data_IF_114930542505
#
_entry.id   IF_114930542505
#
_cell.length_a   1.000
_cell.length_b   1.000
_cell.length_c   1.000
_cell.angle_alpha   90.00
_cell.angle_beta   90.00
_cell.angle_gamma   90.00
#
_symmetry.space_group_name_H-M   'P 1'
#
loop_
_entity.id
_entity.type
_entity.pdbx_description
1 polymer ?
#
# COMPACT_ATOMS: atom_id res chain seq x y z
N UNK A 1 36.51 18.16 50.52
CA UNK A 1 36.72 17.13 50.98
C UNK A 1 36.56 16.02 50.75
N UNK A 2 37.84 15.16 50.96
CA UNK A 2 38.22 13.65 51.41
C UNK A 2 37.19 12.76 51.06
N UNK A 3 37.78 11.65 50.39
CA UNK A 3 39.15 10.77 50.24
C UNK A 3 39.18 9.88 49.40
N UNK A 4 40.17 9.58 49.20
CA UNK A 4 40.94 8.40 48.60
C UNK A 4 40.61 7.16 49.61
N UNK A 5 41.48 6.22 48.65
CA UNK A 5 41.69 4.57 49.13
C UNK A 5 41.04 3.47 48.76
N UNK A 6 41.31 2.79 47.86
CA UNK A 6 42.21 1.98 47.51
C UNK A 6 42.33 1.01 48.91
N UNK A 7 41.84 -0.15 47.83
CA UNK A 7 43.14 -1.94 48.55
C UNK A 7 42.28 -2.57 48.21
N UNK A 8 42.87 -3.67 47.39
CA UNK A 8 43.83 -4.57 47.45
C UNK A 8 43.11 -6.34 47.75
N UNK A 9 43.31 -7.33 47.28
CA UNK A 9 42.81 -8.97 47.72
C UNK A 9 41.85 -9.25 47.55
N UNK A 10 41.78 -10.70 47.07
CA UNK A 10 42.69 -11.98 47.47
C UNK A 10 42.26 -13.14 46.42
N UNK A 11 43.91 -13.50 45.87
CA UNK A 11 43.81 -15.26 45.31
C UNK A 11 43.17 -15.76 46.75
N UNK A 12 42.37 -16.90 45.88
CA UNK A 12 41.91 -18.05 46.96
C UNK A 12 41.99 -19.63 46.16
N UNK A 13 42.85 -20.20 46.51
CA UNK A 13 43.21 -21.44 45.54
C UNK A 13 42.59 -22.62 46.52
N UNK A 14 42.38 -23.67 46.20
CA UNK A 14 42.24 -25.00 46.87
C UNK A 14 40.50 -25.45 47.25
N UNK A 15 39.93 -26.14 47.14
CA UNK A 15 40.68 -27.23 47.05
C UNK A 15 39.88 -28.90 46.18
N UNK A 16 40.01 -29.44 45.70
CA UNK A 16 39.59 -30.49 44.99
C UNK A 16 39.01 -32.09 45.48
N UNK A 17 38.01 -32.01 45.67
CA UNK A 17 37.21 -33.48 46.28
C UNK A 17 36.52 -34.05 45.38
N UNK A 18 37.51 -35.05 44.62
CA UNK A 18 36.74 -36.13 43.90
C UNK A 18 35.88 -36.95 44.63
N UNK A 19 34.77 -37.21 44.68
CA UNK A 19 34.46 -38.00 45.42
C UNK A 19 33.56 -39.24 44.56
N UNK A 20 34.60 -40.55 45.02
CA UNK A 20 34.73 -41.51 43.74
C UNK A 20 33.14 -42.58 44.46
N UNK A 21 32.41 -42.98 43.14
CA UNK A 21 31.29 -43.71 43.29
C UNK A 21 31.46 -44.81 43.24
N UNK A 22 30.78 -46.12 44.02
CA UNK A 22 31.20 -47.22 43.62
C UNK A 22 30.86 -47.79 42.74
N UNK A 23 31.70 -48.79 42.54
CA UNK A 23 32.04 -49.22 41.23
C UNK A 23 30.36 -50.68 41.29
N UNK A 24 29.64 -50.47 41.09
CA UNK A 24 28.43 -51.14 40.75
C UNK A 24 28.54 -52.06 39.67
N UNK A 25 28.64 -53.42 40.23
CA UNK A 25 29.17 -54.66 39.47
C UNK A 25 27.80 -55.45 38.48
N UNK A 26 27.99 -54.63 37.21
CA UNK A 26 26.96 -55.07 36.47
C UNK A 26 27.13 -57.11 36.12
N UNK A 27 26.20 -57.71 36.34
CA UNK A 27 26.01 -58.91 36.16
C UNK A 27 26.20 -59.00 34.34
N UNK A 28 27.40 -60.20 34.03
CA UNK A 28 27.84 -60.45 32.82
C UNK A 28 26.34 -61.12 31.90
N UNK A 29 25.35 -60.50 31.82
CA UNK A 29 24.42 -60.16 30.99
C UNK A 29 24.02 -59.67 29.61
N UNK A 30 24.65 -58.02 30.20
CA UNK A 30 24.20 -57.11 29.21
C UNK A 30 25.24 -56.59 28.31
N UNK A 31 26.48 -57.29 28.26
CA UNK A 31 27.73 -57.10 27.58
C UNK A 31 27.01 -57.35 25.90
N UNK A 32 25.95 -58.14 25.54
CA UNK A 32 25.25 -57.65 24.16
C UNK A 32 24.20 -57.11 23.71
N UNK A 33 24.28 -55.97 24.06
CA UNK A 33 22.65 -55.17 23.50
C UNK A 33 23.56 -54.44 22.26
N UNK A 34 22.53 -54.32 21.23
CA UNK A 34 23.50 -53.48 20.23
C UNK A 34 23.36 -52.06 20.53
N UNK A 35 24.40 -51.44 20.24
CA UNK A 35 24.04 -49.60 20.78
C UNK A 35 22.72 -48.93 20.07
N UNK A 36 22.77 -48.35 21.22
CA UNK A 36 21.11 -47.43 20.56
C UNK A 36 21.63 -46.76 19.65
N UNK A 37 20.58 -47.29 18.78
CA UNK A 37 20.36 -46.64 17.38
C UNK A 37 20.34 -45.04 17.90
N UNK A 38 21.23 -44.40 17.23
CA UNK A 38 21.37 -42.73 18.14
C UNK A 38 19.84 -42.52 17.38
N UNK A 39 19.27 -41.51 18.48
CA UNK A 39 17.95 -40.62 18.53
C UNK A 39 18.60 -40.39 16.72
N UNK A 40 17.62 -39.77 16.25
CA UNK A 40 17.60 -38.88 14.73
C UNK A 40 17.94 -37.75 15.57
N UNK A 41 18.72 -37.08 14.92
CA UNK A 41 18.97 -35.47 14.88
C UNK A 41 17.70 -35.03 14.89
N UNK A 42 16.91 -33.98 16.10
CA UNK A 42 16.25 -33.44 15.67
C UNK A 42 16.70 -32.71 14.53
N UNK A 43 15.90 -32.74 13.25
CA UNK A 43 15.68 -32.15 11.82
C UNK A 43 15.96 -30.49 12.61
N UNK A 44 16.64 -29.53 12.03
CA UNK A 44 16.25 -28.69 12.61
C UNK A 44 14.99 -27.79 11.93
N UNK A 45 13.76 -27.54 12.35
CA UNK A 45 12.39 -27.30 12.18
C UNK A 45 12.50 -26.38 10.83
N UNK A 46 13.45 -24.97 10.69
CA UNK A 46 13.47 -24.38 9.56
C UNK A 46 14.10 -25.26 7.84
N UNK A 47 14.61 -26.67 8.26
CA UNK A 47 14.80 -27.19 7.11
C UNK A 47 13.45 -28.00 6.61
N UNK A 48 12.32 -28.08 7.02
CA UNK A 48 10.91 -28.59 7.31
C UNK A 48 10.31 -27.89 6.33
N UNK A 49 10.53 -26.40 6.03
CA UNK A 49 9.60 -25.12 5.29
C UNK A 49 9.86 -25.08 4.60
N UNK A 50 10.47 -25.61 3.52
CA UNK A 50 11.58 -25.05 2.10
C UNK A 50 11.64 -23.66 1.75
N UNK A 51 11.96 -23.19 0.44
CA UNK A 51 12.12 -21.96 0.58
C UNK A 51 10.91 -21.04 0.85
N UNK A 52 10.46 -19.52 1.81
CA UNK A 52 9.31 -19.01 1.53
C UNK A 52 8.76 -18.72 0.27
N UNK A 53 9.26 -18.89 -0.94
CA UNK A 53 8.45 -18.63 -1.89
C UNK A 53 8.16 -19.70 -2.79
N UNK A 54 8.21 -20.90 -2.57
CA UNK A 54 7.69 -22.24 -2.51
C UNK A 54 6.79 -22.61 -1.73
N UNK A 55 6.75 -22.35 -0.38
CA UNK A 55 5.71 -22.40 0.30
C UNK A 55 4.46 -21.98 0.21
N UNK A 56 4.62 -20.19 -0.10
CA UNK A 56 3.77 -19.60 -0.76
C UNK A 56 2.67 -19.86 -1.72
N UNK A 57 3.69 -20.57 -2.90
CA UNK A 57 2.56 -20.97 -4.01
C UNK A 57 1.84 -22.45 -3.39
N UNK A 58 2.01 -22.98 -2.83
CA UNK A 58 1.21 -23.74 -2.29
C UNK A 58 -0.18 -23.51 -1.90
N UNK A 59 -0.77 -22.48 -1.84
CA UNK A 59 -1.54 -21.80 -0.98
C UNK A 59 -1.93 -20.86 -1.98
N UNK A 60 -3.08 -21.63 -2.43
CA UNK A 60 -4.38 -20.88 -3.87
C UNK A 60 -4.82 -20.01 -3.32
N UNK A 61 -5.09 -19.14 -2.33
CA UNK A 61 -6.00 -18.15 -1.77
C UNK A 61 -4.83 -17.19 -0.67
N UNK A 62 -4.83 -16.07 -0.94
CA UNK A 62 -3.73 -15.14 -0.31
C UNK A 62 -4.06 -14.90 1.31
N UNK A 63 -5.28 -15.18 1.69
CA UNK A 63 -5.77 -15.31 3.21
C UNK A 63 -5.23 -16.24 4.08
N UNK A 64 -5.05 -17.89 3.19
CA UNK A 64 -4.97 -18.95 3.87
C UNK A 64 -3.36 -18.90 3.94
N UNK A 65 -2.70 -18.14 2.67
CA UNK A 65 -1.38 -18.16 2.96
C UNK A 65 -0.86 -17.58 4.27
N UNK A 66 -1.61 -15.94 4.49
CA UNK A 66 -1.00 -15.12 5.17
C UNK A 66 -1.70 -15.99 6.98
N UNK A 67 -2.83 -16.47 7.28
CA UNK A 67 -3.28 -17.41 8.09
C UNK A 67 -1.64 -18.57 8.54
N UNK A 68 -1.12 -19.00 7.46
CA UNK A 68 -0.42 -19.89 7.43
C UNK A 68 0.81 -19.63 8.30
N UNK A 69 1.08 -18.01 7.44
CA UNK A 69 2.05 -17.83 7.78
C UNK A 69 2.37 -17.17 9.57
N UNK A 70 1.19 -16.95 10.17
CA UNK A 70 0.83 -16.66 11.31
C UNK A 70 0.86 -18.02 11.97
N UNK A 71 0.23 -19.03 11.45
CA UNK A 71 0.21 -20.05 12.53
C UNK A 71 2.00 -20.74 12.53
N UNK A 72 2.81 -20.25 11.79
CA UNK A 72 4.24 -20.27 12.24
C UNK A 72 4.68 -19.13 13.28
N UNK A 73 4.27 -18.56 13.78
CA UNK A 73 4.90 -17.91 14.73
C UNK A 73 5.72 -18.26 15.92
N UNK A 74 4.21 -19.10 16.35
CA UNK A 74 4.35 -19.91 17.95
C UNK A 74 5.66 -21.04 17.90
N UNK A 75 6.09 -21.49 16.80
CA UNK A 75 6.70 -22.65 16.26
C UNK A 75 8.26 -21.86 15.72
N UNK A 76 8.19 -20.71 14.99
CA UNK A 76 9.45 -20.65 14.23
C UNK A 76 9.97 -19.13 14.45
N UNK A 77 8.50 -18.45 15.08
CA UNK A 77 9.07 -17.06 15.78
C UNK A 77 8.76 -15.83 14.93
N UNK A 78 8.50 -14.98 14.91
CA UNK A 78 8.09 -14.12 14.20
C UNK A 78 9.13 -13.19 13.63
N UNK A 79 9.74 -13.25 13.34
CA UNK A 79 10.84 -13.55 11.95
C UNK A 79 10.17 -13.98 10.83
N UNK A 80 10.43 -15.75 11.36
CA UNK A 80 10.03 -16.57 10.35
C UNK A 80 8.14 -16.29 9.32
N UNK A 81 7.71 -16.09 10.08
CA UNK A 81 6.46 -15.94 10.09
C UNK A 81 6.21 -14.31 9.18
N UNK A 82 7.10 -13.21 9.57
CA UNK A 82 7.16 -12.45 8.32
C UNK A 82 8.11 -12.60 7.21
N UNK A 83 8.80 -13.50 7.26
CA UNK A 83 9.51 -13.74 5.93
C UNK A 83 8.14 -14.86 4.95
N UNK A 84 7.70 -15.18 5.78
CA UNK A 84 6.46 -16.29 4.49
C UNK A 84 5.63 -15.15 4.46
N UNK A 85 4.66 -14.42 5.13
CA UNK A 85 3.72 -13.13 4.74
C UNK A 85 4.55 -12.46 3.70
N UNK A 86 5.62 -11.93 3.39
CA UNK A 86 6.21 -10.93 2.56
C UNK A 86 6.34 -12.28 1.00
N UNK A 87 6.55 -13.71 1.21
CA UNK A 87 6.03 -14.43 0.04
C UNK A 87 5.24 -14.74 -0.53
N UNK A 88 3.75 -14.18 0.85
CA UNK A 88 2.39 -14.59 0.31
C UNK A 88 2.22 -13.20 -0.60
N UNK A 89 2.61 -12.15 -0.41
CA UNK A 89 2.19 -10.84 -0.63
C UNK A 89 2.92 -10.70 -2.89
N UNK A 90 4.11 -11.49 -2.46
CA UNK A 90 5.11 -10.89 -3.29
C UNK A 90 4.88 -12.23 -4.48
N UNK A 91 4.12 -13.18 -4.30
CA UNK A 91 3.27 -13.99 -5.08
C UNK A 91 2.54 -13.52 -5.93
N UNK A 92 1.64 -12.33 -5.87
CA UNK A 92 0.94 -11.44 -6.26
C UNK A 92 -0.58 -11.68 -5.95
N UNK A 93 -1.25 -10.82 -6.00
CA UNK A 93 -2.64 -11.24 -5.79
C UNK A 93 -3.35 -10.91 -4.84
N UNK A 94 -2.34 -10.41 -3.19
CA UNK A 94 -2.61 -10.41 -2.29
C UNK A 94 -3.24 -9.15 -1.73
N UNK A 95 -4.49 -9.05 -1.70
CA UNK A 95 -5.83 -7.53 -1.66
C UNK A 95 -6.18 -7.62 -0.42
N UNK A 96 -5.43 -8.07 0.79
CA UNK A 96 -5.97 -8.09 2.27
C UNK A 96 -5.55 -7.38 3.19
N UNK A 97 -5.07 -5.66 3.07
CA UNK A 97 -4.70 -4.79 3.16
C UNK A 97 -5.03 -4.76 4.61
N UNK A 98 -6.59 -4.67 5.13
CA UNK A 98 -6.99 -5.00 7.12
C UNK A 98 -6.05 -5.91 7.46
N UNK A 99 -6.06 -7.00 7.37
CA UNK A 99 -5.52 -8.07 7.49
C UNK A 99 -4.24 -7.74 8.29
N UNK A 100 -3.39 -7.39 6.90
CA UNK A 100 -2.01 -7.26 6.40
C UNK A 100 -1.77 -6.04 8.08
N UNK A 101 -2.68 -5.33 7.71
CA UNK A 101 -2.36 -4.05 8.79
C UNK A 101 -2.49 -4.46 10.44
N UNK A 102 -3.32 -4.87 10.86
CA UNK A 102 -4.07 -5.67 11.82
C UNK A 102 -2.71 -6.21 12.73
N UNK A 103 -2.60 -7.57 11.69
CA UNK A 103 -1.53 -8.79 12.38
C UNK A 103 -0.39 -8.44 12.59
N UNK A 104 0.51 -7.84 11.29
CA UNK A 104 1.56 -7.36 11.75
C UNK A 104 2.07 -6.07 11.62
N UNK A 105 1.08 -5.50 12.17
CA UNK A 105 1.46 -3.40 12.47
C UNK A 105 2.52 -3.24 13.21
N UNK A 106 3.60 -4.04 14.01
CA UNK A 106 4.93 -3.71 14.48
C UNK A 106 5.89 -3.90 13.52
N UNK A 107 5.52 -4.61 12.59
CA UNK A 107 6.94 -5.33 11.50
C UNK A 107 6.68 -4.17 10.71
N UNK A 108 5.36 -3.70 10.13
CA UNK A 108 4.61 -2.53 9.24
C UNK A 108 5.17 -1.19 9.56
N UNK A 109 5.48 -1.17 11.02
CA UNK A 109 5.95 0.12 11.18
C UNK A 109 7.64 0.16 11.73
N UNK A 110 7.85 -0.64 11.99
CA UNK A 110 9.55 -0.61 12.42
C UNK A 110 10.38 -0.95 11.08
N UNK A 111 10.13 -2.27 10.12
CA UNK A 111 10.49 -2.57 9.17
C UNK A 111 11.22 -1.72 7.85
N UNK A 112 11.94 -1.46 7.40
CA UNK A 112 12.13 -0.49 5.60
C UNK A 112 11.47 -1.04 4.58
N UNK A 113 11.44 -2.29 4.42
CA UNK A 113 10.43 -2.81 3.41
C UNK A 113 8.94 -2.59 3.50
N UNK A 114 8.79 -2.56 4.64
CA UNK A 114 7.19 -2.01 5.33
C UNK A 114 6.18 -1.76 3.97
N UNK A 115 6.71 -0.21 3.66
CA UNK A 115 6.21 0.12 2.96
C UNK A 115 5.92 0.06 1.20
N UNK A 116 7.31 -0.86 0.84
CA UNK A 116 7.02 -1.73 -0.41
C UNK A 116 6.02 -2.73 -0.18
N UNK A 117 5.69 -3.35 0.46
CA UNK A 117 4.84 -4.61 0.88
C UNK A 117 3.33 -3.49 0.72
N UNK A 118 3.09 -2.60 1.46
CA UNK A 118 1.69 -1.99 1.53
C UNK A 118 1.63 -1.56 0.32
N UNK A 119 2.63 -0.99 -0.79
CA UNK A 119 2.70 -0.53 -2.00
C UNK A 119 1.95 -1.13 -2.80
N UNK A 120 2.65 -3.10 -2.64
CA UNK A 120 2.07 -3.60 -3.26
C UNK A 120 0.47 -4.39 -3.31
N UNK A 121 0.34 -4.48 -1.82
CA UNK A 121 -1.40 -4.85 -1.70
C UNK A 121 -1.93 -3.39 -2.14
N UNK A 122 -1.51 -2.43 -2.30
CA UNK A 122 -2.38 -1.16 -2.62
C UNK A 122 -2.28 -1.60 -4.16
N UNK A 123 -1.62 -1.71 -4.46
CA UNK A 123 -1.48 -2.20 -6.42
C UNK A 123 -2.27 -2.96 -6.47
N UNK A 124 -2.29 -4.60 -6.33
CA UNK A 124 -3.14 -5.26 -6.18
C UNK A 124 -4.53 -4.86 -6.05
N UNK A 125 -5.15 -4.02 -4.77
CA UNK A 125 -6.63 -3.36 -5.09
C UNK A 125 -6.81 -2.40 -5.92
N UNK A 126 -6.23 -2.34 -6.62
CA UNK A 126 -5.85 -1.26 -7.83
C UNK A 126 -6.14 0.17 -7.35
N UNK A 127 -5.12 0.40 -6.55
CA UNK A 127 -4.52 1.83 -5.79
C UNK A 127 -5.26 3.04 -5.30
N UNK A 128 -7.24 2.68 -4.50
CA UNK A 128 -8.13 3.52 -3.77
C UNK A 128 -7.05 4.09 -2.95
N UNK A 129 -6.08 5.01 -3.07
CA UNK A 129 -5.37 5.44 -1.75
C UNK A 129 -6.13 6.28 -1.05
N UNK A 130 -7.54 6.59 -1.03
CA UNK A 130 -7.96 7.48 -0.19
C UNK A 130 -8.82 6.49 0.62
N UNK A 131 -9.29 5.18 0.58
CA UNK A 131 -9.38 3.86 1.17
C UNK A 131 -8.51 3.36 2.04
N UNK A 132 -7.29 3.00 1.38
CA UNK A 132 -6.14 2.10 1.42
C UNK A 132 -5.36 2.89 2.52
N UNK A 133 -5.12 4.47 2.31
CA UNK A 133 -4.52 4.66 3.55
C UNK A 133 -5.11 5.10 4.77
N UNK A 134 -6.52 5.14 4.61
CA UNK A 134 -7.20 5.34 6.25
C UNK A 134 -6.82 4.26 6.54
N UNK A 135 -7.02 3.02 6.24
CA UNK A 135 -6.47 1.80 6.87
C UNK A 135 -5.30 1.53 7.28
N UNK A 136 -4.06 2.30 6.90
CA UNK A 136 -2.84 2.35 6.91
C UNK A 136 -2.69 2.90 8.30
N UNK A 137 -3.34 4.40 8.15
CA UNK A 137 -2.94 5.84 9.44
C UNK A 137 -3.98 5.44 10.12
N UNK A 138 -5.05 4.92 10.29
CA UNK A 138 -6.01 3.76 11.46
C UNK A 138 -5.13 3.30 12.61
N UNK A 139 -4.14 2.46 11.76
CA UNK A 139 -2.95 1.98 12.59
C UNK A 139 -1.93 2.62 12.81
N UNK A 140 -1.41 3.71 12.57
CA UNK A 140 -0.68 4.65 12.94
C UNK A 140 0.55 4.36 12.34
N UNK A 141 0.72 3.98 10.92
CA UNK A 141 1.97 2.94 10.10
C UNK A 141 2.77 4.19 9.61
N UNK A 142 3.30 4.65 8.86
CA UNK A 142 4.18 6.16 8.96
C UNK A 142 3.73 6.41 7.11
N UNK A 143 3.02 6.19 6.25
CA UNK A 143 2.55 5.89 5.23
C UNK A 143 1.55 7.40 4.79
N UNK A 144 1.97 7.77 3.88
CA UNK A 144 1.51 9.39 3.35
C UNK A 144 1.47 9.38 2.05
N UNK A 145 0.05 10.45 1.75
CA UNK A 145 -0.18 10.91 0.46
C UNK A 145 0.60 12.05 0.01
N UNK A 146 0.98 12.17 -1.36
CA UNK A 146 0.88 13.29 -2.01
C UNK A 146 0.66 14.35 -1.39
N UNK A 147 -0.41 14.78 -1.38
CA UNK A 147 -1.76 16.13 -1.02
C UNK A 147 -0.79 16.56 0.40
N UNK A 148 -1.27 15.58 1.39
CA UNK A 148 -0.84 15.77 3.04
C UNK A 148 0.80 16.38 2.81
N UNK A 149 1.68 16.14 1.70
CA UNK A 149 3.42 16.29 1.87
C UNK A 149 3.04 17.05 1.38
N UNK A 150 2.36 17.95 0.61
CA UNK A 150 2.52 19.35 -0.39
C UNK A 150 1.90 20.51 0.96
N UNK A 151 1.20 20.17 1.28
CA UNK A 151 0.09 21.07 2.36
C UNK A 151 1.34 21.73 3.41
N UNK A 152 2.15 20.35 4.23
CA UNK A 152 3.34 20.65 5.57
C UNK A 152 4.96 20.02 4.74
N UNK A 153 5.67 20.61 3.39
CA UNK A 153 6.21 19.74 2.66
C UNK A 153 7.97 19.58 4.14
N UNK A 154 7.90 20.47 4.93
CA UNK A 154 8.91 20.48 6.09
C UNK A 154 8.76 18.84 7.10
N UNK A 155 7.41 18.95 7.53
CA UNK A 155 7.02 17.97 8.35
C UNK A 155 7.16 16.86 7.54
N UNK A 156 7.04 16.08 6.53
CA UNK A 156 7.25 15.23 5.71
C UNK A 156 8.30 15.06 4.55
N UNK A 157 9.35 15.81 5.05
CA UNK A 157 10.80 15.33 4.64
C UNK A 157 11.71 14.00 4.60
N UNK A 158 12.07 13.51 4.24
CA UNK A 158 12.25 12.14 4.52
C UNK A 158 11.52 11.21 4.82
N UNK A 159 10.10 11.29 4.43
CA UNK A 159 9.11 10.29 4.90
C UNK A 159 8.52 9.32 3.80
N UNK A 160 8.34 8.55 3.94
CA UNK A 160 7.30 7.53 2.70
C UNK A 160 6.51 7.76 2.07
N UNK A 161 5.77 8.11 0.91
CA UNK A 161 4.49 8.50 0.70
C UNK A 161 4.26 7.42 -0.30
N UNK A 162 2.97 7.00 -0.75
CA UNK A 162 2.15 6.24 -1.77
C UNK A 162 2.01 7.19 -2.59
N UNK A 163 1.99 7.34 -4.40
CA UNK A 163 1.50 8.10 -5.20
C UNK A 163 1.07 6.97 -6.52
N UNK A 164 -0.11 7.73 -6.85
CA UNK A 164 -0.84 6.75 -7.89
C UNK A 164 -0.47 7.60 -8.90
N UNK A 165 0.15 7.11 -9.43
CA UNK A 165 0.98 7.99 -11.40
C UNK A 165 1.01 7.52 -12.14
N UNK A 166 1.24 8.30 -13.24
CA UNK A 166 1.55 7.79 -14.81
C UNK A 166 2.84 8.42 -15.17
N UNK A 167 3.86 7.46 -15.48
CA UNK A 167 5.07 7.44 -15.82
C UNK A 167 5.21 8.96 -17.11
N UNK A 168 5.82 9.81 -17.25
CA UNK A 168 5.72 10.67 -18.50
C UNK A 168 7.11 10.34 -18.97
N UNK A 169 8.22 11.86 -18.89
CA UNK A 169 9.23 12.20 -19.67
C UNK A 169 10.42 11.33 -18.82
N UNK A 170 11.31 10.72 -19.31
CA UNK A 170 12.93 10.02 -18.91
C UNK A 170 14.23 11.18 -19.15
N UNK A 171 14.42 11.76 -18.16
CA UNK A 171 15.65 12.72 -18.62
C UNK A 171 17.06 12.15 -17.56
N UNK A 172 18.04 11.75 -18.19
CA UNK A 172 19.12 11.72 -18.12
C UNK A 172 20.20 12.91 -17.82
N UNK A 173 20.14 13.46 -16.90
CA UNK A 173 21.46 14.55 -16.39
C UNK A 173 22.67 14.52 -15.13
N UNK A 174 23.59 14.36 -15.72
CA UNK A 174 25.11 14.65 -15.38
C UNK A 174 24.69 12.97 -14.57
N UNK A 175 24.69 12.01 -15.01
CA UNK A 175 24.80 10.77 -14.71
C UNK A 175 23.57 10.32 -13.79
N UNK A 176 23.03 10.97 -13.82
CA UNK A 176 21.26 10.82 -12.57
C UNK A 176 20.11 11.17 -13.79
N UNK A 177 19.16 9.81 -13.85
CA UNK A 177 17.90 9.54 -14.22
C UNK A 177 16.96 9.58 -13.37
N UNK A 178 16.38 11.20 -13.58
CA UNK A 178 15.35 11.69 -13.64
C UNK A 178 13.63 11.44 -14.05
N UNK A 179 13.06 11.05 -13.48
CA UNK A 179 11.39 11.03 -14.30
C UNK A 179 10.51 11.70 -13.60
N UNK A 180 10.01 12.12 -14.63
CA UNK A 180 8.59 12.99 -14.47
C UNK A 180 7.73 11.94 -14.35
N UNK A 181 6.78 12.10 -13.05
CA UNK A 181 5.51 11.18 -12.71
C UNK A 181 4.10 12.34 -12.86
N UNK A 182 3.22 11.74 -13.52
CA UNK A 182 1.88 12.82 -13.47
C UNK A 182 1.15 12.27 -11.95
N UNK A 183 0.72 12.28 -11.42
CA UNK A 183 -0.47 12.28 -10.40
C UNK A 183 -1.70 11.84 -10.72
N UNK A 184 -2.39 10.87 -10.46
CA UNK A 184 -3.69 10.40 -10.74
C UNK A 184 -4.39 10.20 -9.64
N UNK A 185 -5.60 10.63 -9.71
CA UNK A 185 -6.57 10.14 -8.73
C UNK A 185 -7.23 9.17 -9.31
N UNK A 186 -7.73 8.22 -8.62
CA UNK A 186 -8.87 6.82 -9.14
C UNK A 186 -10.12 7.46 -8.49
N UNK A 187 -11.40 7.94 -9.15
CA UNK A 187 -12.62 8.23 -9.07
C UNK A 187 -13.22 6.43 -9.82
N UNK A 188 -14.31 6.44 -8.87
CA UNK A 188 -15.29 5.37 -9.49
C UNK A 188 -16.50 5.52 -9.42
N UNK A 189 -16.63 5.71 -10.55
CA UNK A 189 -18.56 6.37 -10.95
C UNK A 189 -19.57 5.27 -11.06
N UNK A 190 -20.67 5.23 -10.07
CA UNK A 190 -21.35 3.96 -9.87
C UNK A 190 -22.65 4.55 -11.08
N UNK A 191 -22.32 4.11 -12.02
CA UNK A 191 -23.65 3.90 -13.37
C UNK A 191 -24.93 3.20 -12.97
N UNK A 192 -25.90 3.54 -12.75
CA UNK A 192 -27.37 2.48 -13.33
C UNK A 192 -27.23 2.61 -14.24
N UNK A 193 -27.11 1.08 -14.90
CA UNK A 193 -27.09 0.94 -16.57
C UNK A 193 -28.46 0.39 -16.89
N UNK A 194 -29.40 0.43 -17.50
CA UNK A 194 -30.26 -0.55 -18.37
C UNK A 194 -29.64 -1.93 -18.88
N UNK A 195 -30.04 -3.26 -18.12
CA UNK A 195 -29.45 -4.17 -18.65
C UNK A 195 -29.94 -4.78 -19.97
N UNK A 196 -29.31 -5.67 -20.38
CA UNK A 196 -29.59 -6.67 -22.55
C UNK A 196 -31.13 -7.51 -22.08
N UNK A 197 -31.48 -7.66 -20.81
CA UNK A 197 -32.63 -8.48 -20.40
C UNK A 197 -33.62 -7.86 -19.90
N UNK A 198 -34.93 -7.12 -20.54
CA UNK A 198 -36.20 -6.84 -20.08
C UNK A 198 -36.74 -6.02 -18.59
N UNK A 199 -37.38 -5.36 -18.88
CA UNK A 199 -38.18 -4.68 -17.82
C UNK A 199 -37.82 -3.71 -17.03
N UNK A 200 -38.14 -2.10 -17.16
CA UNK A 200 -37.92 -1.67 -16.24
C UNK A 200 -37.84 -0.02 -16.29
N UNK A 201 -38.44 0.69 -15.92
CA UNK A 201 -38.86 1.75 -16.65
C UNK A 201 -38.17 3.42 -16.38
N UNK A 202 -36.92 3.96 -17.26
CA UNK A 202 -36.47 5.33 -16.73
C UNK A 202 -37.17 6.72 -17.13
N UNK A 203 -38.04 7.61 -16.81
CA UNK A 203 -38.36 8.71 -17.22
C UNK A 203 -37.23 9.76 -16.87
N UNK A 204 -36.64 10.36 -18.01
CA UNK A 204 -35.92 11.58 -17.68
C UNK A 204 -36.63 13.10 -18.33
N UNK A 205 -37.05 13.56 -17.55
CA UNK A 205 -37.58 14.51 -17.48
C UNK A 205 -36.74 16.04 -17.80
N UNK A 206 -37.01 16.56 -19.14
CA UNK A 206 -36.24 17.56 -19.60
C UNK A 206 -36.97 18.87 -19.55
N UNK A 207 -37.29 19.62 -18.81
CA UNK A 207 -38.59 20.91 -18.88
C UNK A 207 -37.65 21.89 -19.99
N UNK A 208 -38.17 22.16 -20.67
CA UNK A 208 -37.37 23.59 -21.35
C UNK A 208 -38.70 24.45 -21.32
N UNK A 209 -39.09 25.31 -21.08
CA UNK A 209 -40.03 26.13 -21.22
C UNK A 209 -39.26 27.69 -21.37
N UNK A 210 -40.44 28.37 -22.39
CA UNK A 210 -40.09 29.77 -22.65
C UNK A 210 -40.99 30.27 -22.40
N UNK A 211 -41.19 31.36 -21.16
CA UNK A 211 -42.05 32.13 -21.13
C UNK A 211 -41.41 33.60 -21.72
N UNK A 212 -42.41 33.97 -22.74
CA UNK A 212 -42.28 35.70 -23.60
C UNK A 212 -43.13 36.59 -22.93
N UNK A 213 -42.63 36.98 -22.45
CA UNK A 213 -43.78 38.24 -21.69
C UNK A 213 -43.42 39.83 -22.87
N UNK A 214 -44.65 40.22 -23.13
CA UNK A 214 -44.84 41.50 -24.22
C UNK A 214 -45.52 42.37 -23.14
N UNK A 215 -45.04 43.26 -22.87
CA UNK A 215 -46.08 44.54 -22.10
C UNK A 215 -45.45 45.49 -22.85
N UNK A 216 -46.77 46.04 -23.47
CA UNK A 216 -46.63 47.42 -23.70
C UNK A 216 -47.79 48.38 -22.80
N UNK A 217 -47.17 49.15 -22.58
CA UNK A 217 -47.49 50.21 -21.49
C UNK A 217 -48.78 51.17 -22.19
N UNK A 218 -50.11 50.63 -22.00
CA UNK A 218 -50.73 51.82 -21.50
C UNK A 218 -52.27 51.24 -20.90
N UNK A 219 -52.25 51.92 -19.68
CA UNK A 219 -54.03 51.97 -19.21
C UNK A 219 -55.14 51.16 -19.49
N UNK A 220 -55.41 50.74 -18.60
CA UNK A 220 -56.47 49.28 -18.59
C UNK A 220 -56.38 48.05 -20.01
N UNK A 221 -56.11 47.18 -19.52
CA UNK A 221 -56.05 45.78 -20.41
C UNK A 221 -55.54 44.61 -19.94
N UNK A 222 -56.37 43.53 -19.84
CA UNK A 222 -55.94 42.03 -19.20
C UNK A 222 -54.82 41.79 -20.42
N UNK A 223 -53.94 41.56 -19.43
CA UNK A 223 -52.49 40.29 -20.00
C UNK A 223 -52.80 39.33 -20.23
N UNK A 224 -52.63 38.20 -22.00
CA UNK A 224 -52.68 36.90 -21.82
C UNK A 224 -51.57 36.31 -21.74
N UNK A 225 -50.75 35.34 -20.52
CA UNK A 225 -49.71 34.29 -20.74
C UNK A 225 -50.18 33.73 -21.62
N UNK A 226 -49.31 33.33 -22.66
CA UNK A 226 -49.36 31.64 -23.30
C UNK A 226 -48.27 31.23 -23.35
N UNK A 227 -48.21 30.22 -22.27
CA UNK A 227 -46.71 29.38 -22.51
C UNK A 227 -47.23 27.89 -23.48
N UNK A 228 -46.16 27.27 -24.17
CA UNK A 228 -46.05 25.89 -24.52
C UNK A 228 -44.90 25.03 -24.06
N UNK A 229 -45.41 23.88 -23.73
CA UNK A 229 -44.74 23.17 -22.68
C UNK A 229 -44.37 21.83 -23.64
N UNK A 230 -43.42 21.43 -24.01
CA UNK A 230 -43.47 20.31 -24.48
C UNK A 230 -42.72 19.35 -23.91
N UNK A 231 -42.85 18.35 -23.20
CA UNK A 231 -42.49 17.37 -22.52
C UNK A 231 -42.25 16.10 -23.21
N UNK A 232 -40.86 16.10 -23.49
CA UNK A 232 -40.11 14.91 -24.43
C UNK A 232 -40.16 13.72 -23.11
N UNK A 233 -40.99 12.92 -22.85
CA UNK A 233 -41.19 11.50 -22.32
C UNK A 233 -40.42 10.70 -23.19
N UNK A 234 -38.85 10.34 -23.43
CA UNK A 234 -38.51 8.66 -23.53
C UNK A 234 -38.83 7.97 -22.24
N UNK A 235 -39.10 6.88 -22.10
CA UNK A 235 -39.40 5.76 -21.01
C UNK A 235 -38.36 4.69 -22.07
N UNK A 236 -37.40 4.65 -20.98
CA UNK A 236 -36.60 3.11 -21.30
C UNK A 236 -36.60 1.72 -20.02
N UNK A 237 -36.98 0.75 -20.86
CA UNK A 237 -37.57 -0.12 -19.75
C UNK A 237 -36.70 -1.16 -19.72
N UNK A 238 -35.83 -1.19 -18.40
CA UNK A 238 -35.13 -2.39 -18.32
C UNK A 238 -34.14 -3.01 -16.75
N UNK A 239 -34.13 -4.01 -15.99
CA UNK A 239 -33.03 -4.33 -14.83
C UNK A 239 -31.99 -3.25 -14.75
N UNK A 240 -32.18 -2.95 -13.63
CA UNK A 240 -30.81 -2.02 -13.43
C UNK A 240 -29.62 -2.65 -12.92
N UNK A 241 -28.78 -2.38 -13.88
CA UNK A 241 -27.17 -3.17 -13.50
C UNK A 241 -26.50 -1.65 -12.64
N UNK A 242 -25.87 -2.31 -11.73
CA UNK A 242 -24.86 -1.32 -11.19
C UNK A 242 -23.17 -1.75 -12.12
N UNK A 243 -23.45 -0.84 -12.50
CA UNK A 243 -22.03 -0.41 -13.15
C UNK A 243 -20.95 -0.01 -13.17
N UNK A 244 -19.95 -0.38 -12.34
CA UNK A 244 -18.89 0.76 -11.59
C UNK A 244 -18.32 0.80 -12.80
N UNK A 245 -17.50 2.21 -13.15
CA UNK A 245 -16.69 2.27 -14.20
C UNK A 245 -15.50 2.85 -13.56
N UNK A 246 -14.42 2.36 -13.29
CA UNK A 246 -13.44 2.88 -12.89
C UNK A 246 -12.62 3.61 -13.76
N UNK A 247 -12.28 5.38 -13.40
CA UNK A 247 -11.27 6.00 -14.42
C UNK A 247 -10.28 6.58 -13.37
N UNK A 248 -9.17 7.03 -14.43
CA UNK A 248 -7.89 7.72 -13.91
C UNK A 248 -7.99 9.20 -14.12
N UNK A 249 -8.08 10.08 -13.62
CA UNK A 249 -8.09 11.54 -13.28
C UNK A 249 -6.72 12.22 -13.32
N UNK A 250 -5.92 12.71 -14.07
CA UNK A 250 -4.43 13.57 -13.54
C UNK A 250 -5.09 14.84 -12.70
N UNK A 251 -4.81 14.26 -11.57
CA UNK A 251 -4.54 15.47 -10.76
C UNK A 251 -4.38 17.03 -10.88
N UNK A 252 -3.24 16.86 -12.40
CA UNK A 252 -2.41 18.51 -12.73
C UNK A 252 -1.11 18.24 -11.55
N UNK A 253 -0.66 17.49 -10.28
CA UNK A 253 0.47 17.51 -9.94
C UNK A 253 1.74 16.39 -10.64
N UNK A 254 2.89 17.64 -10.46
CA UNK A 254 3.72 17.08 -11.46
C UNK A 254 4.56 16.68 -10.15
N UNK A 255 5.40 15.33 -10.66
CA UNK A 255 6.46 14.96 -9.68
C UNK A 255 7.59 14.90 -10.21
N UNK A 256 9.04 15.04 -9.50
CA UNK A 256 10.19 14.78 -10.18
C UNK A 256 10.62 14.22 -9.17
N UNK A 257 10.55 12.64 -9.69
CA UNK A 257 11.54 11.33 -9.18
C UNK A 257 12.88 10.83 -9.43
N UNK A 258 13.79 11.11 -8.63
CA UNK A 258 15.22 10.73 -8.79
C UNK A 258 15.34 9.08 -8.59
N UNK A 259 15.66 8.26 -9.92
CA UNK A 259 15.91 7.09 -9.85
C UNK A 259 17.34 7.12 -9.37
N UNK A 260 17.63 6.08 -8.53
CA UNK A 260 19.19 5.06 -8.37
C UNK A 260 20.05 4.59 -9.59
N UNK A 261 18.98 4.29 -10.73
CA UNK A 261 19.54 3.43 -12.08
C UNK A 261 18.65 3.34 -13.36
N UNK A 262 18.61 3.58 -14.35
CA UNK A 262 17.92 3.81 -15.25
C UNK A 262 17.35 2.09 -14.98
N UNK A 263 16.19 2.17 -15.05
CA UNK A 263 14.63 0.93 -15.21
C UNK A 263 14.32 0.78 -16.15
N UNK A 264 14.74 -0.29 -17.65
CA UNK A 264 14.19 -0.68 -18.59
C UNK A 264 12.53 -1.09 -18.22
N UNK A 265 11.88 -1.09 -16.90
CA UNK A 265 10.57 -1.55 -16.71
C UNK A 265 9.87 -1.30 -16.52
N UNK A 266 10.26 0.94 -16.25
CA UNK A 266 9.73 1.71 -15.81
C UNK A 266 8.86 2.29 -17.30
N UNK A 267 7.50 1.24 -17.79
CA UNK A 267 7.09 1.64 -19.08
C UNK A 267 6.36 3.36 -18.96
N UNK A 268 6.28 4.24 -19.93
CA UNK A 268 5.75 5.50 -19.97
C UNK A 268 4.50 4.69 -20.42
N UNK A 269 3.42 5.56 -19.74
CA UNK A 269 2.21 5.70 -19.97
C UNK A 269 1.17 5.10 -19.28
N UNK A 270 1.66 4.19 -18.35
CA UNK A 270 1.09 3.25 -17.97
C UNK A 270 0.77 4.04 -16.56
N UNK A 271 -0.48 3.64 -15.78
CA UNK A 271 -0.69 4.11 -14.30
C UNK A 271 -0.21 2.76 -12.83
N UNK A 272 1.10 3.11 -12.46
CA UNK A 272 1.65 2.41 -11.42
C UNK A 272 0.94 3.15 -9.78
N UNK A 273 1.58 2.16 -8.73
CA UNK A 273 1.41 2.59 -7.63
C UNK A 273 3.37 2.67 -7.54
N UNK A 274 3.67 3.89 -6.99
CA UNK A 274 4.62 4.46 -6.78
C UNK A 274 5.07 4.16 -4.95
N UNK A 275 6.15 3.68 -4.40
CA UNK A 275 6.78 4.26 -2.79
C UNK A 275 7.91 5.10 -3.53
N UNK A 276 7.70 6.28 -2.88
CA UNK A 276 8.61 7.10 -2.65
C UNK A 276 9.11 7.97 -1.66
N UNK A 277 10.22 8.48 -1.38
CA UNK A 277 10.69 9.09 -0.27
C UNK A 277 10.33 10.41 -0.46
N UNK A 278 9.86 11.41 0.11
CA UNK A 278 9.91 12.60 -0.24
C UNK A 278 11.17 13.66 0.17
N UNK A 279 11.70 14.21 -0.61
CA UNK A 279 13.02 15.19 -0.63
C UNK A 279 12.39 16.47 -0.48
N UNK A 280 10.96 17.17 -0.82
CA UNK A 280 11.10 18.32 -0.51
C UNK A 280 10.07 18.76 -1.85
N UNK A 281 9.82 20.18 -1.81
CA UNK A 281 9.36 20.77 -3.18
C UNK A 281 9.88 22.12 -3.61
N UNK A 282 9.84 21.59 -5.08
CA UNK A 282 10.63 22.97 -6.11
C UNK A 282 9.30 23.82 -6.40
N UNK A 283 9.58 25.16 -6.92
CA UNK A 283 8.38 26.26 -7.17
C UNK A 283 8.87 26.50 -8.26
N UNK A 284 7.96 25.83 -9.63
CA UNK A 284 7.90 26.54 -10.66
C UNK A 284 8.51 28.26 -10.70
N UNK A 285 9.26 28.36 -11.45
CA UNK A 285 9.66 29.82 -11.89
C UNK A 285 8.55 31.19 -12.14
N UNK A 286 8.01 31.83 -11.68
CA UNK A 286 6.72 33.00 -11.90
C UNK A 286 6.31 33.27 -13.53
N UNK A 287 7.48 32.73 -14.38
CA UNK A 287 7.46 33.09 -15.65
C UNK A 287 6.58 32.41 -16.48
N UNK A 288 5.78 31.18 -16.01
CA UNK A 288 5.01 30.66 -16.91
C UNK A 288 3.57 30.50 -16.19
N UNK A 289 2.96 31.06 -15.22
CA UNK A 289 2.20 31.27 -14.44
C UNK A 289 1.20 32.32 -14.68
N UNK A 290 0.08 31.79 -15.68
CA UNK A 290 -1.24 32.85 -15.59
C UNK A 290 -1.06 33.81 -14.22
N UNK A 291 -1.61 35.55 -13.99
CA UNK A 291 -1.54 35.83 -13.45
C UNK A 291 -2.93 35.67 -12.55
N UNK A 292 -2.63 35.54 -11.60
CA UNK A 292 -3.54 34.38 -10.54
C UNK A 292 -3.57 33.25 -9.69
N UNK A 293 -2.90 32.26 -10.78
CA UNK A 293 -3.16 30.68 -10.40
C UNK A 293 -2.04 30.67 -9.25
N UNK A 294 -2.13 30.24 -8.26
CA UNK A 294 -1.02 30.02 -7.28
C UNK A 294 0.21 29.34 -7.95
N UNK A 295 1.34 29.25 -7.29
CA UNK A 295 2.72 28.61 -8.15
C UNK A 295 2.56 27.21 -7.63
N UNK A 296 2.05 26.52 -8.99
CA UNK A 296 2.11 24.97 -8.54
C UNK A 296 3.68 24.59 -8.35
N UNK A 297 3.41 24.16 -6.98
CA UNK A 297 4.50 23.76 -6.30
C UNK A 297 5.04 21.91 -6.74
N UNK A 298 5.97 21.67 -7.27
CA UNK A 298 6.66 20.46 -8.09
C UNK A 298 7.27 19.58 -7.11
N UNK A 299 6.94 18.53 -6.29
CA UNK A 299 7.37 17.57 -5.50
C UNK A 299 8.16 16.40 -6.32
N UNK A 300 9.70 17.18 -5.17
CA UNK A 300 10.47 16.13 -5.08
C UNK A 300 11.05 14.85 -4.76
N UNK A 301 10.81 14.24 -4.95
CA UNK A 301 11.09 12.71 -4.51
C UNK A 301 12.29 11.89 -4.88
N UNK A 302 12.57 10.69 -3.97
CA UNK A 302 13.37 9.68 -4.71
C UNK A 302 12.32 8.35 -4.74
N UNK A 303 12.68 7.95 -5.72
CA UNK A 303 11.99 6.76 -6.00
C UNK A 303 12.57 5.62 -4.77
N UNK A 304 11.51 4.81 -4.26
CA UNK A 304 11.80 3.93 -3.67
C UNK A 304 11.47 2.54 -4.00
N UNK A 305 10.40 1.81 -4.44
CA UNK A 305 9.33 1.04 -5.25
C UNK A 305 8.53 1.04 -6.16
N UNK A 306 8.12 0.59 -7.37
CA UNK A 306 6.62 0.87 -7.80
C UNK A 306 6.55 -0.32 -8.20
N UNK A 307 5.11 -0.88 -8.56
CA UNK A 307 3.86 -1.91 -8.65
C UNK A 307 2.89 -1.51 -9.41
N UNK A 308 2.53 -2.36 -10.38
CA UNK A 308 1.67 -2.07 -11.06
C UNK A 308 0.22 -2.31 -10.73
N UNK A 309 -0.91 -1.79 -11.51
CA UNK A 309 -2.61 -2.06 -11.50
C UNK A 309 -3.01 -3.87 -11.63
#
# INVERSE_FOLDING_TARGET
MKRLVLMMGSAGVLFACATAKPKETMPAEEAFAPPPKAAPVAADPKATLGTPKEWALQYRRDLDCEQAARDLIPVYGREAGWTYVKACVTKGGFTQLKTLCTYWTDELKTRPEAGSIIAEVIGARGAHLMTDLALVQEQRIPLFDLASALKQPSAFKGRYLVVLGKVGDLKERGGRTEVTLQEQARSSEVSRVVGKDAYGTVSNSSSKGSVSWQSRDSIVGSGSASGSSSSQRSSVSGKMEQRVTDTFDETGQVIIAKLKQPDPFLRAEQNMVFLVRFDGTAVADAETTNEGEEPKRTALVTLVSYHGL
#
